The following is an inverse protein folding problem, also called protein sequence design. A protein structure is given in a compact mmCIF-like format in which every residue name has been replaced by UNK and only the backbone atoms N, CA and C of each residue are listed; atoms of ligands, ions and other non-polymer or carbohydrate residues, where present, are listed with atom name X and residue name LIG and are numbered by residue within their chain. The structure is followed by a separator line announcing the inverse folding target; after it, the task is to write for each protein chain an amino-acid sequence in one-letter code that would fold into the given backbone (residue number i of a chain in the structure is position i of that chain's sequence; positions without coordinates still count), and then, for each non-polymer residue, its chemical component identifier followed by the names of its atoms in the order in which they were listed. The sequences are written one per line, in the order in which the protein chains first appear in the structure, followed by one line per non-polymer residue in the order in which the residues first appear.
data_IF_315000199369
#
_entry.id   IF_315000199369
#
_cell.length_a   1.000
_cell.length_b   1.000
_cell.length_c   1.000
_cell.angle_alpha   90.00
_cell.angle_beta   90.00
_cell.angle_gamma   90.00
#
_symmetry.space_group_name_H-M   'P 1'
#
loop_
_entity.id
_entity.type
_entity.pdbx_description
1 polymer ?
#
# COMPACT_ATOMS: atom_id res chain seq x y z
N UNK A 1 -17.12 0.69 -4.02
CA UNK A 1 -17.17 1.87 -4.75
C UNK A 1 -16.69 2.93 -3.34
N UNK A 2 -15.53 3.30 -3.81
CA UNK A 2 -15.47 4.56 -2.54
C UNK A 2 -15.98 5.57 -2.40
N UNK A 3 -16.69 6.48 -3.34
CA UNK A 3 -17.27 7.32 -3.57
C UNK A 3 -18.68 7.23 -4.77
N UNK A 4 -19.54 7.64 -4.40
CA UNK A 4 -21.07 7.36 -4.74
C UNK A 4 -21.47 8.86 -4.81
N UNK A 5 -22.32 9.32 -5.96
CA UNK A 5 -22.99 10.74 -5.96
C UNK A 5 -23.98 10.15 -6.67
N UNK A 6 -25.28 11.17 -7.03
CA UNK A 6 -26.44 10.94 -7.87
C UNK A 6 -27.73 11.23 -7.50
N UNK A 7 -28.89 12.28 -8.14
CA UNK A 7 -29.77 12.92 -7.34
C UNK A 7 -29.91 14.03 -6.51
N UNK A 8 -30.23 14.65 -7.02
CA UNK A 8 -30.28 15.95 -5.83
C UNK A 8 -31.75 16.34 -4.72
N UNK A 9 -32.75 15.84 -5.31
CA UNK A 9 -34.07 15.85 -4.30
C UNK A 9 -34.79 14.60 -4.30
N UNK A 10 -35.42 14.09 -2.90
CA UNK A 10 -35.85 12.80 -3.13
C UNK A 10 -37.62 12.61 -3.89
N UNK A 11 -38.01 13.37 -4.79
CA UNK A 11 -38.93 13.56 -5.37
C UNK A 11 -38.71 13.60 -7.19
N UNK A 12 -37.58 13.18 -7.55
CA UNK A 12 -36.70 13.89 -9.41
C UNK A 12 -36.14 12.67 -9.20
N UNK A 13 -36.01 12.18 -10.53
CA UNK A 13 -35.12 10.78 -10.94
C UNK A 13 -33.85 11.44 -11.17
N UNK A 14 -33.05 10.91 -11.05
CA UNK A 14 -31.37 11.48 -11.62
C UNK A 14 -30.94 11.35 -12.86
N UNK A 15 -30.82 12.41 -13.31
CA UNK A 15 -29.81 12.21 -15.02
C UNK A 15 -28.70 11.57 -15.09
N UNK A 16 -28.16 11.67 -13.85
CA UNK A 16 -26.85 11.24 -14.13
C UNK A 16 -26.47 10.45 -12.44
N UNK A 17 -25.73 9.51 -12.72
CA UNK A 17 -25.20 9.11 -11.35
C UNK A 17 -23.63 8.74 -11.41
N UNK A 18 -22.62 9.05 -10.52
CA UNK A 18 -21.47 8.57 -10.75
C UNK A 18 -21.01 7.86 -9.63
N UNK A 19 -19.91 7.12 -10.02
CA UNK A 19 -19.20 5.94 -8.93
C UNK A 19 -17.87 6.54 -9.21
N UNK A 20 -16.86 6.26 -8.20
CA UNK A 20 -15.46 6.02 -8.07
C UNK A 20 -14.87 4.80 -7.38
N UNK A 21 -14.48 3.83 -7.95
CA UNK A 21 -13.60 2.95 -7.57
C UNK A 21 -12.31 3.07 -7.51
N UNK A 22 -11.89 2.78 -6.34
CA UNK A 22 -10.26 2.74 -5.97
C UNK A 22 -9.49 1.18 -6.51
N UNK A 23 -8.40 0.71 -6.91
CA UNK A 23 -8.05 -0.63 -7.67
C UNK A 23 -6.86 -0.64 -6.94
N UNK A 24 -6.77 -1.45 -6.60
CA UNK A 24 -5.21 -2.19 -6.03
C UNK A 24 -4.76 -2.71 -6.84
N UNK A 25 -3.75 -3.15 -7.75
CA UNK A 25 -3.47 -4.08 -8.69
C UNK A 25 -2.16 -4.61 -7.89
N UNK A 26 -2.21 -6.07 -8.42
CA UNK A 26 -1.54 -7.08 -8.02
C UNK A 26 -0.30 -7.22 -8.91
N UNK A 27 1.43 -7.56 -8.26
CA UNK A 27 2.06 -7.62 -9.34
C UNK A 27 1.23 -9.19 -10.49
N UNK A 28 1.60 -8.73 -11.66
CA UNK A 28 1.12 -9.00 -12.89
C UNK A 28 -0.15 -8.42 -13.57
N UNK A 29 -0.68 -8.10 -12.45
CA UNK A 29 -1.67 -7.07 -12.80
C UNK A 29 -1.35 -5.87 -14.10
N UNK A 30 -1.87 -5.49 -15.07
CA UNK A 30 -2.27 -4.22 -15.39
C UNK A 30 -3.16 -3.22 -15.60
N UNK A 31 -3.36 -1.95 -15.88
CA UNK A 31 -4.67 -0.78 -15.64
C UNK A 31 -5.31 -1.37 -17.00
N UNK A 32 -4.95 -1.40 -18.01
CA UNK A 32 -5.58 -1.99 -19.04
C UNK A 32 -6.91 -2.92 -18.87
N UNK A 33 -5.83 -4.17 -18.74
CA UNK A 33 -6.40 -5.30 -18.07
C UNK A 33 -7.96 -5.06 -16.81
N UNK A 34 -7.60 -4.52 -16.10
CA UNK A 34 -8.60 -3.71 -14.92
C UNK A 34 -9.63 -3.10 -15.42
N UNK A 35 -9.37 -2.34 -16.09
CA UNK A 35 -10.48 -0.96 -17.56
C UNK A 35 -11.23 -2.06 -18.13
N UNK A 36 -10.48 -3.19 -18.50
CA UNK A 36 -11.21 -4.08 -19.69
C UNK A 36 -11.96 -4.47 -18.72
N UNK A 37 -11.50 -5.54 -18.19
CA UNK A 37 -12.54 -6.48 -17.19
C UNK A 37 -13.31 -5.64 -16.51
N UNK A 38 -13.19 -4.17 -15.98
CA UNK A 38 -14.42 -3.58 -15.46
C UNK A 38 -15.65 -3.10 -16.17
N UNK A 39 -15.52 -2.92 -18.20
CA UNK A 39 -16.30 -3.05 -18.90
C UNK A 39 -16.99 -3.96 -19.42
N UNK A 40 -16.09 -5.13 -19.37
CA UNK A 40 -16.76 -6.55 -19.78
C UNK A 40 -17.98 -6.90 -18.76
N UNK A 41 -17.80 -6.58 -17.38
CA UNK A 41 -18.63 -6.74 -16.13
C UNK A 41 -19.88 -6.44 -15.77
N UNK A 42 -19.69 -4.71 -16.60
CA UNK A 42 -20.65 -3.78 -16.74
C UNK A 42 -21.51 -4.41 -17.88
N UNK A 43 -21.89 -4.47 -18.90
CA UNK A 43 -22.21 -4.98 -20.23
C UNK A 43 -22.92 -4.12 -20.15
N UNK A 44 -23.16 -2.34 -20.29
CA UNK A 44 -24.15 -1.56 -20.51
C UNK A 44 -23.09 -0.21 -21.36
N UNK A 45 -24.14 -0.43 -22.19
CA UNK A 45 -23.23 0.67 -23.03
C UNK A 45 -23.77 2.28 -22.94
N UNK A 46 -24.69 2.61 -21.94
CA UNK A 46 -24.94 3.58 -21.11
C UNK A 46 -24.26 4.16 -19.96
N UNK A 47 -23.32 3.21 -19.34
CA UNK A 47 -22.02 3.12 -18.50
C UNK A 47 -20.46 4.07 -18.97
N UNK A 48 -20.43 4.88 -18.57
CA UNK A 48 -18.98 5.20 -19.39
C UNK A 48 -18.47 5.36 -18.41
N UNK A 49 -17.24 4.53 -18.68
CA UNK A 49 -15.77 3.46 -17.97
C UNK A 49 -14.82 4.67 -18.03
N UNK A 50 -14.00 5.61 -17.17
CA UNK A 50 -12.57 6.66 -17.43
C UNK A 50 -11.94 6.21 -15.89
N UNK A 51 -10.82 6.16 -16.65
CA UNK A 51 -9.70 6.55 -15.54
C UNK A 51 -9.73 7.72 -15.00
N UNK A 52 -10.07 8.43 -13.57
CA UNK A 52 -9.70 9.70 -13.44
C UNK A 52 -8.41 10.33 -13.35
N UNK A 53 -7.21 9.72 -12.58
CA UNK A 53 -6.00 10.78 -13.05
C UNK A 53 -5.01 9.53 -13.48
N UNK A 54 -4.32 9.77 -14.10
CA UNK A 54 -2.74 8.47 -14.64
C UNK A 54 -3.05 7.73 -13.57
N UNK A 55 -3.43 6.72 -13.29
CA UNK A 55 -3.25 5.41 -12.49
C UNK A 55 -2.04 4.89 -12.15
N UNK A 56 -1.53 4.21 -11.39
CA UNK A 56 -0.38 3.66 -11.78
C UNK A 56 -0.16 2.02 -11.77
N UNK A 57 0.56 1.64 -12.45
CA UNK A 57 0.48 0.11 -12.71
C UNK A 57 1.55 -0.59 -11.11
N UNK A 58 1.23 -1.96 -11.52
CA UNK A 58 1.87 -2.50 -10.34
C UNK A 58 2.89 -1.95 -10.09
N UNK A 59 3.52 -1.77 -8.64
CA UNK A 59 4.83 -2.18 -8.18
C UNK A 59 5.71 -3.11 -8.77
N UNK A 60 6.86 -3.28 -8.90
CA UNK A 60 7.97 -4.70 -9.17
C UNK A 60 8.00 -5.09 -7.99
N UNK A 61 8.50 -6.17 -7.98
CA UNK A 61 8.35 -6.96 -6.60
C UNK A 61 9.77 -7.51 -6.23
N UNK A 62 9.90 -6.77 -5.06
CA UNK A 62 11.53 -6.89 -4.63
C UNK A 62 11.61 -8.13 -4.52
N UNK A 63 13.35 -8.64 -4.75
CA UNK A 63 14.03 -10.08 -4.36
C UNK A 63 14.23 -9.75 -3.11
N UNK A 64 14.07 -11.27 -2.59
CA UNK A 64 14.64 -11.41 -1.18
C UNK A 64 15.83 -11.78 -1.16
N UNK A 65 16.85 -12.24 -2.37
CA UNK A 65 17.54 -12.49 -2.36
C UNK A 65 18.70 -11.00 -2.80
N UNK A 66 19.06 -10.40 -1.81
CA UNK A 66 20.05 -10.13 -2.33
C UNK A 66 20.71 -9.05 -0.74
N UNK A 67 21.56 -8.59 -0.85
CA UNK A 67 22.51 -7.64 0.30
C UNK A 67 21.51 -6.70 1.03
N UNK A 68 20.69 -5.75 0.56
CA UNK A 68 19.82 -5.01 1.49
C UNK A 68 18.72 -5.65 1.93
N UNK A 69 18.10 -6.76 1.47
CA UNK A 69 17.12 -7.63 2.20
C UNK A 69 17.56 -8.04 3.68
N UNK A 70 19.16 -8.43 3.18
CA UNK A 70 20.06 -9.28 4.30
C UNK A 70 19.93 -8.39 5.12
N UNK A 71 20.52 -7.11 4.85
CA UNK A 71 20.79 -6.01 5.88
C UNK A 71 19.45 -5.60 6.73
N UNK A 72 18.12 -5.66 6.20
CA UNK A 72 17.20 -5.72 6.88
C UNK A 72 16.89 -6.54 7.99
N UNK A 73 16.84 -8.23 7.38
CA UNK A 73 17.29 -8.88 8.33
C UNK A 73 17.69 -9.16 9.07
N UNK A 74 19.21 -8.97 9.16
CA UNK A 74 20.05 -8.93 10.25
C UNK A 74 19.48 -7.60 11.38
N UNK A 75 19.30 -6.36 11.09
CA UNK A 75 18.90 -5.42 11.54
C UNK A 75 17.57 -5.92 12.70
N UNK A 76 16.09 -6.60 11.88
CA UNK A 76 15.41 -6.99 12.55
C UNK A 76 15.91 -7.91 14.06
N UNK A 77 16.72 -8.67 13.51
CA UNK A 77 17.13 -9.92 14.25
C UNK A 77 17.91 -8.91 15.13
N UNK A 78 18.32 -7.79 15.44
CA UNK A 78 19.00 -7.46 16.37
C UNK A 78 18.58 -6.77 17.32
N UNK A 79 17.44 -6.09 17.13
CA UNK A 79 16.51 -4.95 17.50
C UNK A 79 15.12 -6.10 18.34
N UNK A 80 15.12 -7.37 17.44
CA UNK A 80 13.75 -7.94 17.97
C UNK A 80 14.43 -9.33 17.75
N UNK A 81 15.43 -9.91 18.71
CA UNK A 81 15.52 -11.54 18.60
C UNK A 81 14.77 -12.41 18.45
N UNK A 82 13.53 -12.38 19.00
CA UNK A 82 11.88 -13.52 18.84
C UNK A 82 11.39 -13.33 17.94
N UNK A 83 11.75 -12.34 16.92
CA UNK A 83 11.34 -11.94 15.87
C UNK A 83 11.45 -13.05 14.48
N UNK A 84 10.59 -13.57 13.77
CA UNK A 84 10.53 -13.68 12.92
C UNK A 84 10.34 -13.01 11.39
N UNK A 85 11.22 -13.22 10.10
CA UNK A 85 11.68 -12.32 9.38
C UNK A 85 11.62 -13.10 7.97
N UNK A 86 10.10 -12.35 8.01
CA UNK A 86 9.47 -12.97 6.48
C UNK A 86 9.11 -12.01 5.57
N UNK A 87 8.93 -11.99 4.02
CA UNK A 87 8.32 -11.23 3.08
C UNK A 87 7.15 -11.14 2.77
N UNK A 88 6.53 -9.87 2.62
CA UNK A 88 5.11 -9.87 2.49
C UNK A 88 4.76 -8.60 1.24
N UNK A 89 3.68 -8.47 1.18
CA UNK A 89 3.20 -7.67 -0.03
C UNK A 89 2.36 -6.62 0.73
N UNK A 90 2.85 -5.76 1.05
CA UNK A 90 2.16 -4.59 1.10
C UNK A 90 0.90 -3.98 0.86
N UNK A 91 -0.08 -3.94 1.38
CA UNK A 91 -1.61 -3.68 0.37
C UNK A 91 -1.54 -1.90 0.19
N UNK A 92 -0.94 -1.45 1.62
CA UNK A 92 -1.28 0.42 1.14
C UNK A 92 -0.03 0.84 0.54
N UNK A 93 -0.60 1.79 0.31
CA UNK A 93 0.12 3.02 -0.71
C UNK A 93 1.49 3.38 -0.37
N UNK A 94 2.76 3.42 -0.58
CA UNK A 94 3.88 4.35 -0.03
C UNK A 94 4.52 4.66 -1.02
N UNK A 95 5.09 6.25 -1.06
CA UNK A 95 6.48 6.93 -1.55
C UNK A 95 7.37 5.83 -2.31
N UNK A 96 7.43 4.86 -1.83
CA UNK A 96 8.32 3.55 -2.60
C UNK A 96 8.60 3.08 -3.89
N UNK A 97 6.95 3.85 -4.39
CA UNK A 97 6.56 3.47 -6.01
C UNK A 97 7.31 4.28 -6.35
N UNK A 98 7.67 6.00 -6.02
CA UNK A 98 8.61 6.92 -6.85
C UNK A 98 9.89 6.28 -6.95
N UNK A 99 10.50 5.28 -5.56
CA UNK A 99 11.97 4.84 -6.00
C UNK A 99 11.96 3.98 -6.62
N UNK A 100 11.06 2.76 -7.15
CA UNK A 100 11.05 1.57 -7.32
C UNK A 100 11.98 1.84 -9.10
N UNK A 101 12.04 2.94 -9.47
CA UNK A 101 12.82 3.04 -10.77
C UNK A 101 14.59 2.89 -10.62
N UNK A 102 14.62 3.56 -9.65
CA UNK A 102 15.86 3.61 -9.44
C UNK A 102 16.52 2.44 -8.47
N UNK A 103 16.02 1.83 -8.02
CA UNK A 103 16.15 0.37 -7.14
C UNK A 103 14.63 -0.66 -7.08
N UNK A 104 14.76 -1.11 -8.35
CA UNK A 104 13.44 -1.88 -8.91
C UNK A 104 13.89 -3.68 -8.05
N UNK A 105 14.87 -3.91 -7.99
CA UNK A 105 15.01 -5.29 -7.03
C UNK A 105 15.57 -4.88 -5.68
N UNK A 106 15.36 -4.02 -5.19
CA UNK A 106 15.53 -3.73 -3.63
C UNK A 106 15.12 -2.13 -3.01
N UNK A 107 13.23 -1.69 -3.42
CA UNK A 107 12.76 -1.35 -2.78
C UNK A 107 11.35 -2.00 -1.38
N UNK A 108 12.11 -1.88 -0.40
CA UNK A 108 11.02 -2.72 0.71
C UNK A 108 10.80 -1.72 1.42
N UNK A 109 8.98 -1.64 1.46
CA UNK A 109 8.18 -0.95 2.29
C UNK A 109 7.91 -1.78 4.05
N UNK A 110 8.61 -1.23 4.71
CA UNK A 110 8.89 -1.65 5.86
C UNK A 110 8.96 -0.98 6.83
N UNK A 111 8.32 -0.88 8.16
CA UNK A 111 8.47 -0.30 9.23
C UNK A 111 8.70 -1.06 10.25
N UNK A 112 9.34 -0.52 11.53
CA UNK A 112 9.70 -1.41 12.83
C UNK A 112 9.02 -1.47 14.05
N UNK A 113 8.06 -0.97 13.45
CA UNK A 113 6.46 -1.12 14.61
C UNK A 113 5.62 -2.12 14.82
N UNK A 114 5.85 -2.36 16.24
CA UNK A 114 5.56 -3.14 17.17
C UNK A 114 3.91 -3.39 17.39
N UNK A 115 3.10 -3.42 16.22
CA UNK A 115 1.68 -2.99 16.61
C UNK A 115 0.75 -4.62 16.61
N UNK A 116 -0.15 -4.04 17.53
CA UNK A 116 -1.45 -4.73 17.90
C UNK A 116 -2.43 -4.60 16.57
N UNK A 117 -3.73 -5.41 17.04
CA UNK A 117 -4.92 -5.20 16.08
C UNK A 117 -5.20 -4.19 16.22
N UNK A 118 -5.28 -3.53 17.30
CA UNK A 118 -6.16 -2.23 18.05
C UNK A 118 -5.19 -0.57 17.06
N UNK A 119 -3.95 -0.96 17.08
CA UNK A 119 -3.46 -0.04 16.88
C UNK A 119 -3.04 0.24 15.20
N UNK A 120 -3.15 -0.85 14.69
CA UNK A 120 -3.19 -0.96 13.33
C UNK A 120 -4.41 -0.66 12.52
N UNK A 121 -5.80 -0.55 13.55
CA UNK A 121 -7.24 -0.52 12.97
C UNK A 121 -7.37 1.33 13.67
N UNK A 122 -6.54 1.75 14.12
CA UNK A 122 -6.79 3.40 14.51
C UNK A 122 -5.40 3.94 13.54
N UNK A 123 -4.96 3.24 12.46
CA UNK A 123 -4.30 4.20 11.84
C UNK A 123 -5.24 4.54 10.82
N UNK A 124 -4.73 6.43 10.19
CA UNK A 124 -6.06 6.95 9.98
C UNK A 124 -7.38 7.42 10.22
N UNK A 125 -7.23 7.09 11.51
CA UNK A 125 -8.71 6.90 12.73
C UNK A 125 -8.44 8.12 13.18
N UNK A 126 -9.41 8.07 14.37
CA UNK A 126 -9.44 9.17 15.39
C UNK A 126 -8.35 8.50 16.82
N UNK A 127 -7.83 9.63 17.02
CA UNK A 127 -6.89 9.07 18.28
C UNK A 127 -5.82 8.45 18.10
N UNK A 128 -5.25 7.98 16.68
CA UNK A 128 -3.80 7.09 16.13
C UNK A 128 -2.77 7.98 16.92
N UNK A 129 -2.04 6.97 18.18
CA UNK A 129 -1.02 6.63 18.64
C UNK A 129 -0.24 5.61 18.83
N UNK A 130 1.30 6.41 19.21
CA UNK A 130 2.13 5.15 19.30
C UNK A 130 2.66 5.08 20.82
N UNK A 131 3.30 4.03 21.16
CA UNK A 131 3.64 3.87 22.55
C UNK A 131 5.05 4.19 22.65
N UNK A 132 5.12 4.83 23.59
CA UNK A 132 6.77 5.68 23.75
C UNK A 132 7.89 4.72 24.16
N UNK A 133 7.87 3.31 24.04
CA UNK A 133 8.59 2.07 23.91
C UNK A 133 8.60 1.57 22.86
N UNK A 134 7.74 1.39 22.04
CA UNK A 134 7.85 1.33 20.35
C UNK A 134 8.54 2.61 19.72
N UNK A 135 8.28 3.52 20.03
CA UNK A 135 9.27 5.07 19.29
C UNK A 135 10.77 4.28 20.00
N UNK A 136 10.79 4.15 20.69
CA UNK A 136 12.37 4.07 21.22
C UNK A 136 13.03 2.80 20.51
N UNK A 137 12.33 1.64 20.32
CA UNK A 137 12.17 0.68 19.53
C UNK A 137 12.32 0.86 17.76
N UNK A 138 11.60 1.71 17.55
CA UNK A 138 12.33 2.94 16.11
C UNK A 138 13.05 3.03 16.00
N UNK A 139 13.63 4.00 16.95
CA UNK A 139 14.96 4.96 16.87
C UNK A 139 15.88 3.93 16.73
N UNK A 140 15.77 2.80 17.67
CA UNK A 140 16.92 2.03 17.91
C UNK A 140 17.55 1.04 16.55
N UNK A 141 16.07 0.95 15.77
CA UNK A 141 16.24 0.24 14.84
C UNK A 141 16.72 0.68 13.71
N UNK A 142 16.29 1.70 13.10
CA UNK A 142 17.04 3.16 11.85
C UNK A 142 18.54 3.41 12.30
N UNK A 143 18.87 3.31 13.89
CA UNK A 143 20.23 3.75 14.31
C UNK A 143 21.40 2.18 13.86
N UNK A 144 20.55 1.18 14.32
CA UNK A 144 21.34 0.16 13.81
C UNK A 144 20.98 -0.15 12.27
N UNK A 145 20.10 -0.26 11.73
CA UNK A 145 20.01 -0.20 9.93
C UNK A 145 21.26 0.82 9.34
N UNK A 146 21.07 2.18 9.70
CA UNK A 146 22.45 3.17 9.18
C UNK A 146 23.66 2.35 9.42
N UNK A 147 24.07 1.88 10.65
CA UNK A 147 25.68 0.93 10.79
C UNK A 147 25.72 -0.05 9.85
N UNK A 148 24.68 -1.14 9.59
CA UNK A 148 24.45 -2.13 9.10
C UNK A 148 24.85 -1.98 7.42
N UNK A 149 24.39 -0.75 7.03
CA UNK A 149 24.53 -0.52 5.62
C UNK A 149 26.29 0.25 5.47
N UNK A 150 26.60 0.30 6.12
CA UNK A 150 28.19 0.52 5.78
C UNK A 150 28.89 -0.67 5.52
#
# INVERSE_FOLDING_TARGET
PTIISGGAKDNVLPIEATATVNFRLLPGDSQAEVQRRVREVIDDPLVQVRPLAAGQEASPVSSTDNAAFGALHRTIKSVFPQALVAPYTVLGATDARTYAALCPQATYRFSPLLMDQKAIDSMHGTNERLGTAALQDVIRFYAALIRNMQ
#
